data_IF_503952383646
#
_entry.id   IF_503952383646
#
_cell.length_a   1.000
_cell.length_b   1.000
_cell.length_c   1.000
_cell.angle_alpha   90.00
_cell.angle_beta   90.00
_cell.angle_gamma   90.00
#
_symmetry.space_group_name_H-M   'P 1'
#
loop_
_entity.id
_entity.type
_entity.pdbx_description
1 polymer ?
#
# COMPACT_ATOMS: atom_id res chain seq x y z
N UNK A 1 -16.76 -30.66 -46.97
CA UNK A 1 -16.90 -29.26 -45.89
C UNK A 1 -17.18 -29.68 -44.90
N UNK A 2 -16.38 -29.74 -44.02
CA UNK A 2 -16.77 -30.09 -42.72
C UNK A 2 -16.56 -29.02 -41.58
N UNK A 3 -17.73 -28.50 -41.34
CA UNK A 3 -17.65 -27.57 -40.33
C UNK A 3 -17.87 -28.37 -38.65
N UNK A 4 -16.79 -29.12 -38.32
CA UNK A 4 -16.12 -29.52 -36.87
C UNK A 4 -16.49 -28.44 -35.85
N UNK A 5 -17.72 -28.90 -35.00
CA UNK A 5 -18.16 -27.91 -34.34
C UNK A 5 -17.49 -28.78 -32.68
N UNK A 6 -16.09 -28.70 -33.03
CA UNK A 6 -15.47 -28.78 -31.65
C UNK A 6 -15.63 -27.89 -30.26
N UNK A 7 -16.89 -28.09 -29.73
CA UNK A 7 -17.39 -27.73 -28.43
C UNK A 7 -16.07 -28.34 -27.55
N UNK A 8 -14.84 -27.63 -27.45
CA UNK A 8 -13.86 -28.19 -26.35
C UNK A 8 -14.46 -28.11 -24.98
N UNK A 9 -14.80 -29.73 -24.97
CA UNK A 9 -15.56 -29.78 -23.65
C UNK A 9 -14.74 -29.29 -22.25
N UNK A 10 -14.80 -27.99 -22.01
CA UNK A 10 -14.24 -27.16 -20.17
C UNK A 10 -14.39 -27.98 -19.60
N UNK A 11 -14.43 -29.27 -19.16
CA UNK A 11 -15.14 -30.01 -18.29
C UNK A 11 -13.94 -31.10 -18.20
N UNK A 12 -12.52 -30.37 -18.59
CA UNK A 12 -11.35 -30.84 -17.94
C UNK A 12 -11.09 -30.12 -17.07
N UNK A 13 -11.26 -30.54 -15.90
CA UNK A 13 -11.64 -29.76 -14.34
C UNK A 13 -10.56 -29.24 -14.45
N UNK A 14 -10.18 -28.10 -14.80
CA UNK A 14 -8.66 -27.38 -14.04
C UNK A 14 -9.13 -27.19 -12.77
N UNK A 15 -8.44 -27.71 -11.84
CA UNK A 15 -8.89 -28.10 -10.12
C UNK A 15 -8.01 -26.72 -9.95
N UNK A 16 -8.50 -25.87 -9.13
CA UNK A 16 -7.58 -25.00 -8.51
C UNK A 16 -6.69 -25.75 -7.79
N UNK A 17 -5.45 -24.99 -7.58
CA UNK A 17 -4.24 -25.51 -6.22
C UNK A 17 -4.55 -24.89 -5.30
N UNK A 18 -5.09 -25.18 -4.40
CA UNK A 18 -4.95 -24.93 -2.81
C UNK A 18 -6.80 -24.40 -3.14
N UNK A 19 -7.15 -24.35 -1.24
CA UNK A 19 -8.19 -24.60 -0.74
C UNK A 19 -8.05 -22.76 -0.26
N UNK A 20 -8.57 -21.79 -0.91
CA UNK A 20 -8.49 -20.64 -0.84
C UNK A 20 -10.07 -20.30 -0.73
N UNK A 21 -10.43 -19.07 0.11
CA UNK A 21 -11.20 -18.60 0.73
C UNK A 21 -12.23 -17.63 -0.85
N UNK A 22 -13.04 -16.94 -0.49
CA UNK A 22 -13.47 -15.85 -1.50
C UNK A 22 -12.54 -14.88 -1.12
N UNK A 23 -12.26 -14.43 0.03
CA UNK A 23 -11.59 -12.93 0.37
C UNK A 23 -10.10 -13.13 -0.43
N UNK A 24 -9.27 -14.45 -0.42
CA UNK A 24 -8.40 -14.68 -0.90
C UNK A 24 -7.97 -14.40 -2.24
N UNK A 25 -8.83 -15.18 -2.88
CA UNK A 25 -8.95 -15.25 -3.99
C UNK A 25 -9.18 -13.62 -4.82
N UNK A 26 -9.78 -12.80 -4.06
CA UNK A 26 -10.30 -11.44 -4.19
C UNK A 26 -9.21 -10.75 -4.48
N UNK A 27 -8.48 -10.83 -3.16
CA UNK A 27 -7.16 -10.32 -3.15
C UNK A 27 -6.37 -10.70 -3.74
N UNK A 28 -5.80 -11.64 -4.11
CA UNK A 28 -5.10 -12.70 -5.20
C UNK A 28 -5.17 -11.65 -6.82
N UNK A 29 -6.53 -11.86 -7.24
CA UNK A 29 -6.94 -11.84 -8.34
C UNK A 29 -6.59 -9.90 -8.48
N UNK A 30 -7.17 -8.97 -7.97
CA UNK A 30 -6.97 -7.72 -7.27
C UNK A 30 -5.72 -7.04 -7.79
N UNK A 31 -4.34 -8.10 -7.06
CA UNK A 31 -3.26 -7.78 -6.99
C UNK A 31 -2.47 -7.76 -8.29
N UNK A 32 -3.35 -9.39 -8.72
CA UNK A 32 -2.57 -10.09 -10.42
C UNK A 32 -2.60 -8.57 -11.10
N UNK A 33 -4.10 -8.32 -11.41
CA UNK A 33 -4.62 -7.22 -12.46
C UNK A 33 -3.85 -5.98 -11.95
N UNK A 34 -3.63 -5.34 -10.86
CA UNK A 34 -2.61 -4.22 -10.73
C UNK A 34 -1.53 -4.23 -11.50
N UNK A 35 -0.92 -5.64 -11.06
CA UNK A 35 0.29 -6.07 -11.90
C UNK A 35 0.33 -5.80 -13.48
N UNK A 36 -0.55 -6.21 -13.92
CA UNK A 36 -0.63 -6.71 -15.10
C UNK A 36 -1.26 -5.59 -15.78
N UNK A 37 -1.56 -4.41 -15.36
CA UNK A 37 -2.16 -3.17 -15.85
C UNK A 37 -3.48 -2.83 -16.17
N UNK A 38 -4.37 -3.89 -15.78
CA UNK A 38 -5.62 -4.38 -15.15
C UNK A 38 -6.28 -3.64 -14.24
N UNK A 39 -7.18 -2.62 -14.36
CA UNK A 39 -7.93 -1.57 -13.66
C UNK A 39 -8.74 -2.73 -12.44
N UNK A 40 -8.47 -2.11 -11.01
CA UNK A 40 -9.47 -2.66 -9.76
C UNK A 40 -10.68 -2.76 -10.16
N UNK A 41 -11.38 -4.32 -10.04
CA UNK A 41 -12.81 -4.07 -10.52
C UNK A 41 -13.55 -4.31 -9.20
N UNK A 42 -14.27 -3.72 -8.88
CA UNK A 42 -15.24 -3.85 -7.89
C UNK A 42 -16.59 -4.70 -7.86
N UNK A 43 -16.48 -4.96 -9.02
CA UNK A 43 -17.39 -6.27 -9.82
C UNK A 43 -16.82 -7.13 -8.93
N UNK A 44 -15.45 -7.61 -8.87
CA UNK A 44 -15.05 -8.82 -8.50
C UNK A 44 -15.40 -9.42 -7.02
N UNK A 45 -16.27 -8.16 -6.38
CA UNK A 45 -16.25 -8.07 -5.09
C UNK A 45 -17.65 -9.06 -4.92
N UNK A 46 -18.59 -9.04 -5.71
CA UNK A 46 -19.98 -9.32 -5.53
C UNK A 46 -19.95 -10.98 -6.67
N UNK A 47 -19.04 -11.05 -6.66
CA UNK A 47 -18.60 -12.71 -7.65
C UNK A 47 -18.55 -13.81 -6.78
N UNK A 48 -19.25 -15.07 -7.10
CA UNK A 48 -19.51 -16.59 -6.39
C UNK A 48 -18.20 -17.06 -6.34
N UNK A 49 -18.08 -17.95 -5.12
CA UNK A 49 -16.78 -18.85 -5.19
C UNK A 49 -16.20 -19.37 -6.35
N UNK A 50 -17.29 -20.27 -7.00
CA UNK A 50 -17.11 -20.41 -8.36
C UNK A 50 -16.28 -20.00 -9.46
N UNK A 51 -17.36 -18.32 -9.80
CA UNK A 51 -16.65 -17.55 -10.62
C UNK A 51 -15.54 -16.75 -10.35
N UNK A 52 -14.64 -16.65 -8.96
CA UNK A 52 -13.29 -16.45 -8.95
C UNK A 52 -12.70 -18.10 -9.14
N UNK A 53 -12.76 -18.79 -8.67
CA UNK A 53 -11.96 -20.19 -9.37
C UNK A 53 -11.65 -20.22 -10.53
N UNK A 54 -12.71 -20.10 -11.51
CA UNK A 54 -12.57 -19.71 -12.80
C UNK A 54 -11.65 -18.78 -13.33
N UNK A 55 -11.72 -17.45 -12.93
CA UNK A 55 -10.63 -16.73 -12.76
C UNK A 55 -9.50 -16.58 -12.73
N UNK A 56 -8.99 -17.33 -11.85
CA UNK A 56 -7.70 -17.64 -10.85
C UNK A 56 -7.21 -18.78 -11.89
N UNK A 57 -8.18 -19.79 -12.78
CA UNK A 57 -7.20 -20.45 -13.16
C UNK A 57 -7.51 -20.07 -14.91
N UNK A 58 -8.47 -19.42 -15.48
CA UNK A 58 -8.27 -18.84 -16.75
C UNK A 58 -6.98 -17.56 -17.34
N UNK A 59 -6.57 -17.13 -15.79
CA UNK A 59 -5.77 -16.34 -16.10
C UNK A 59 -4.28 -16.87 -15.33
N UNK A 60 -4.21 -18.13 -14.59
CA UNK A 60 -2.76 -18.76 -14.30
C UNK A 60 -2.61 -18.18 -12.68
N UNK A 61 -3.66 -17.64 -12.28
CA UNK A 61 -3.16 -16.70 -10.92
C UNK A 61 -2.58 -17.32 -10.13
N UNK A 62 -1.47 -17.27 -9.60
CA UNK A 62 -0.72 -17.76 -8.70
C UNK A 62 -1.03 -17.19 -6.96
N UNK A 63 -2.53 -17.85 -6.13
CA UNK A 63 -3.05 -17.36 -5.52
C UNK A 63 -1.98 -17.44 -4.24
N UNK A 64 -1.36 -17.96 -3.68
CA UNK A 64 -0.26 -18.10 -2.75
C UNK A 64 0.54 -17.16 -2.73
N UNK A 65 1.26 -17.06 -4.34
CA UNK A 65 2.29 -15.70 -4.35
C UNK A 65 1.93 -14.22 -4.19
N UNK A 66 0.51 -13.94 -4.84
CA UNK A 66 -0.21 -12.81 -4.39
C UNK A 66 -0.79 -12.55 -3.08
N UNK A 67 -0.78 -13.58 -2.45
CA UNK A 67 -0.98 -12.96 -1.24
C UNK A 67 0.12 -12.66 -0.10
N UNK A 68 1.18 -13.21 -0.50
CA UNK A 68 2.73 -13.44 0.19
C UNK A 68 3.03 -11.66 -0.11
N UNK A 69 2.72 -11.25 -1.69
CA UNK A 69 2.93 -10.39 -2.05
C UNK A 69 1.95 -9.07 -1.24
N UNK A 70 1.25 -9.63 -1.01
CA UNK A 70 0.22 -8.52 -0.52
C UNK A 70 0.85 -8.25 0.89
N UNK A 71 1.27 -9.32 1.99
CA UNK A 71 1.41 -8.88 2.81
C UNK A 71 3.13 -8.28 3.05
N UNK A 72 3.62 -8.50 2.30
CA UNK A 72 5.04 -7.78 2.11
C UNK A 72 4.68 -6.54 1.76
N UNK A 73 4.08 -6.14 0.82
CA UNK A 73 3.04 -4.63 0.42
C UNK A 73 2.76 -4.03 1.97
N UNK A 74 1.71 -4.71 2.58
CA UNK A 74 1.51 -3.93 4.04
C UNK A 74 2.65 -3.84 4.93
N UNK A 75 3.10 -4.62 4.78
CA UNK A 75 4.68 -4.72 6.07
C UNK A 75 5.94 -3.24 5.52
N UNK A 76 5.64 -3.08 4.35
CA UNK A 76 6.03 -1.79 3.46
C UNK A 76 5.57 -0.79 4.57
N UNK A 77 4.12 -0.50 4.16
CA UNK A 77 3.31 0.59 4.35
C UNK A 77 3.31 0.84 5.92
N UNK A 78 3.32 -0.41 6.81
CA UNK A 78 3.77 -0.09 8.13
C UNK A 78 4.68 0.11 8.66
N UNK A 79 5.75 0.40 7.88
CA UNK A 79 6.89 0.68 8.74
C UNK A 79 7.28 2.00 8.08
N UNK A 80 6.57 2.32 6.86
CA UNK A 80 7.11 3.68 6.19
C UNK A 80 6.47 4.77 7.26
N UNK A 81 5.19 4.60 7.74
CA UNK A 81 4.49 5.59 8.91
C UNK A 81 5.64 6.25 9.69
N UNK A 82 6.03 5.20 10.61
CA UNK A 82 6.87 5.36 11.96
C UNK A 82 8.12 5.63 11.42
N UNK A 83 9.11 5.10 10.13
CA UNK A 83 10.48 5.86 9.63
C UNK A 83 10.08 7.65 9.33
N UNK A 84 9.01 7.44 8.46
CA UNK A 84 8.72 8.93 8.58
C UNK A 84 8.44 9.88 9.66
N UNK A 85 7.70 9.22 10.12
CA UNK A 85 7.86 10.04 11.91
C UNK A 85 9.06 10.81 12.41
N UNK A 86 9.79 9.16 13.02
CA UNK A 86 10.87 9.38 13.08
C UNK A 86 11.76 10.02 12.22
N UNK A 87 11.89 10.15 11.63
CA UNK A 87 12.85 10.94 10.33
C UNK A 87 12.43 12.73 10.28
N UNK A 88 11.40 13.02 10.60
CA UNK A 88 10.69 14.13 10.91
C UNK A 88 11.20 14.82 12.03
N UNK A 89 10.77 14.07 12.73
CA UNK A 89 11.59 14.31 14.76
C UNK A 89 12.28 14.74 14.87
N UNK A 90 13.47 13.88 14.16
CA UNK A 90 15.36 13.95 14.36
C UNK A 90 15.49 15.14 13.59
N UNK A 91 14.78 15.58 12.23
CA UNK A 91 14.63 17.10 11.53
C UNK A 91 14.68 18.13 12.41
N UNK A 92 12.93 18.71 13.21
CA UNK A 92 13.14 19.22 13.99
C UNK A 92 13.89 18.94 15.07
N UNK A 93 14.16 17.88 15.97
CA UNK A 93 15.42 17.96 17.37
C UNK A 93 16.64 18.83 16.82
N UNK A 94 16.95 18.40 15.24
CA UNK A 94 18.12 19.21 14.86
C UNK A 94 17.80 20.60 14.52
N UNK A 95 17.02 21.45 14.16
CA UNK A 95 16.41 22.85 13.92
C UNK A 95 16.77 23.41 15.50
N UNK A 96 15.75 22.50 16.37
CA UNK A 96 15.41 23.05 18.10
C UNK A 96 17.20 23.33 18.43
N UNK A 97 18.00 22.13 18.76
CA UNK A 97 19.57 22.57 18.83
C UNK A 97 20.25 23.63 18.14
N UNK A 98 19.57 23.23 16.85
CA UNK A 98 20.55 24.63 16.26
C UNK A 98 20.07 26.34 16.95
N UNK A 99 18.73 26.21 17.22
CA UNK A 99 18.11 27.20 17.43
C UNK A 99 18.56 27.88 19.10
N UNK A 100 18.62 27.15 20.01
CA UNK A 100 19.44 26.70 21.18
C UNK A 100 20.70 27.25 21.57
N UNK A 101 21.76 26.76 20.48
CA UNK A 101 22.79 27.41 20.24
C UNK A 101 22.87 28.33 19.68
N UNK A 102 22.40 29.56 18.86
CA UNK A 102 22.14 30.30 18.14
C UNK A 102 21.20 31.64 19.56
N UNK A 103 20.39 31.04 20.03
CA UNK A 103 19.90 31.93 21.48
C UNK A 103 20.91 31.92 22.48
N UNK A 104 22.30 30.80 22.40
CA UNK A 104 23.18 31.02 23.72
C UNK A 104 24.09 31.88 23.57
N UNK A 105 24.09 32.20 22.22
CA UNK A 105 25.10 33.79 21.83
C UNK A 105 24.96 34.48 21.67
N UNK A 106 23.29 34.82 22.00
CA UNK A 106 22.70 35.91 21.70
C UNK A 106 23.19 37.23 23.43
N UNK A 107 23.07 38.09 23.16
CA UNK A 107 23.38 39.29 24.65
C UNK A 107 22.11 39.05 24.96
N UNK A 108 22.12 39.90 26.08
CA UNK A 108 20.75 40.52 26.55
C UNK A 108 19.59 40.84 26.49
N UNK A 109 19.83 41.85 25.64
CA UNK A 109 19.72 42.91 24.98
C UNK A 109 18.94 42.16 23.51
N UNK A 110 19.86 41.58 23.10
CA UNK A 110 19.50 41.03 21.35
C UNK A 110 18.45 39.52 21.71
N UNK A 111 18.46 38.93 23.25
CA UNK A 111 17.57 37.92 23.55
C UNK A 111 16.44 38.53 23.66
N UNK A 112 16.08 39.80 24.36
CA UNK A 112 14.91 40.24 24.58
C UNK A 112 14.10 40.82 23.26
N UNK A 113 14.89 41.42 22.70
CA UNK A 113 14.61 41.77 21.44
C UNK A 113 13.84 40.47 20.25
N UNK A 114 14.94 39.40 20.41
CA UNK A 114 14.16 38.28 19.60
C UNK A 114 13.08 37.48 20.47
N UNK A 115 12.88 37.64 21.64
CA UNK A 115 10.87 37.28 22.18
C UNK A 115 10.25 38.25 21.89
N UNK A 116 10.71 39.56 21.82
CA UNK A 116 9.53 40.27 21.89
C UNK A 116 8.60 39.89 20.07
N UNK A 117 10.07 39.94 19.12
CA UNK A 117 9.38 39.06 17.80
C UNK A 117 9.04 37.79 17.67
N UNK A 118 9.30 37.10 18.52
CA UNK A 118 8.56 35.34 18.71
C UNK A 118 7.48 35.58 19.26
N UNK A 119 6.95 36.46 20.25
CA UNK A 119 5.55 36.51 20.69
C UNK A 119 4.93 37.14 19.61
N UNK A 120 5.28 38.43 18.87
CA UNK A 120 4.68 39.20 17.78
C UNK A 120 3.93 38.73 16.88
N UNK A 121 4.81 37.07 16.73
CA UNK A 121 4.15 36.04 15.45
C UNK A 121 3.76 35.24 15.94
N UNK A 122 3.10 34.91 16.97
CA UNK A 122 2.27 33.90 17.77
C UNK A 122 1.07 34.24 18.08
N UNK A 123 0.73 35.91 17.97
CA UNK A 123 -0.64 36.58 18.48
C UNK A 123 -1.54 36.63 17.39
N UNK A 124 -1.03 36.00 16.49
CA UNK A 124 -2.28 35.60 14.83
C UNK A 124 -3.49 34.94 14.88
#
# INVERSE_FOLDING_TARGET
MDLNNGRYNIQQLIKMKGKYTRYDMIGAINHWCSKNGGSYFTYIEKRRKSELEEIVVQYDINVDEMLVEIVKEREKANNFIPELQAKIKKNIDFFLDKIAMLESLLTAEQHEKYMEYCNSQNSN
#
